data_IF_923204509143
#
_entry.id   IF_923204509143
#
_cell.length_a   1.000
_cell.length_b   1.000
_cell.length_c   1.000
_cell.angle_alpha   90.00
_cell.angle_beta   90.00
_cell.angle_gamma   90.00
#
_symmetry.space_group_name_H-M   'P 1'
#
loop_
_entity.id
_entity.type
_entity.pdbx_description
1 polymer ?
#
# COMPACT_ATOMS: atom_id res chain seq x y z
N UNK A 1 -49.12 12.21 -23.60
CA UNK A 1 -48.20 13.27 -23.24
C UNK A 1 -47.67 12.46 -21.87
N UNK A 2 -47.86 12.06 -20.71
CA UNK A 2 -47.52 11.31 -19.40
C UNK A 2 -46.18 10.39 -19.82
N UNK A 3 -46.74 9.58 -20.75
CA UNK A 3 -45.65 8.27 -21.11
C UNK A 3 -44.36 8.96 -21.39
N UNK A 4 -44.14 9.88 -22.79
CA UNK A 4 -43.27 11.31 -23.13
C UNK A 4 -42.40 11.72 -22.02
N UNK A 5 -43.36 12.47 -20.81
CA UNK A 5 -42.17 12.72 -19.70
C UNK A 5 -41.68 11.72 -18.71
N UNK A 6 -42.17 9.98 -18.72
CA UNK A 6 -41.64 9.51 -18.09
C UNK A 6 -40.26 9.08 -18.59
N UNK A 7 -40.36 8.89 -20.26
CA UNK A 7 -39.00 8.54 -20.91
C UNK A 7 -38.14 9.35 -20.64
N UNK A 8 -38.19 10.90 -21.35
CA UNK A 8 -37.47 11.58 -20.70
C UNK A 8 -36.32 11.96 -19.37
N UNK A 9 -37.88 11.85 -18.34
CA UNK A 9 -37.11 11.83 -16.91
C UNK A 9 -35.87 10.52 -16.83
N UNK A 10 -35.82 9.59 -17.17
CA UNK A 10 -35.55 8.34 -16.97
C UNK A 10 -33.94 8.57 -17.99
N UNK A 11 -34.36 8.93 -19.26
CA UNK A 11 -33.31 9.13 -19.95
C UNK A 11 -31.74 10.33 -19.14
N UNK A 12 -32.33 11.76 -19.01
CA UNK A 12 -31.92 12.67 -18.22
C UNK A 12 -31.34 11.80 -16.94
N UNK A 13 -31.32 10.74 -16.26
CA UNK A 13 -30.77 10.22 -15.02
C UNK A 13 -29.34 9.53 -15.64
N UNK A 14 -30.10 9.03 -16.62
CA UNK A 14 -28.71 8.34 -17.12
C UNK A 14 -27.25 8.98 -17.67
N UNK A 15 -27.89 10.77 -18.41
CA UNK A 15 -26.89 11.33 -18.79
C UNK A 15 -26.02 12.34 -17.59
N UNK A 16 -26.88 12.46 -16.57
CA UNK A 16 -25.93 13.17 -15.35
C UNK A 16 -25.33 12.93 -14.51
N UNK A 17 -24.96 11.13 -14.79
CA UNK A 17 -23.59 10.74 -13.99
C UNK A 17 -22.99 11.11 -14.30
N UNK A 18 -21.76 12.67 -14.49
CA UNK A 18 -21.04 12.98 -14.34
C UNK A 18 -20.38 12.30 -12.81
N UNK A 19 -20.68 11.11 -12.57
CA UNK A 19 -20.03 10.51 -11.11
C UNK A 19 -18.65 10.81 -11.64
N UNK A 20 -18.12 11.63 -11.14
CA UNK A 20 -16.76 12.25 -10.80
C UNK A 20 -15.80 10.93 -10.23
N UNK A 21 -15.79 10.28 -11.18
CA UNK A 21 -15.01 9.20 -10.75
C UNK A 21 -13.51 9.88 -9.76
N UNK A 22 -14.09 9.86 -8.88
CA UNK A 22 -12.98 10.00 -7.66
C UNK A 22 -11.89 8.73 -7.71
N UNK A 23 -10.96 9.41 -8.57
CA UNK A 23 -9.40 8.15 -8.36
C UNK A 23 -9.44 7.87 -7.30
N UNK A 24 -9.62 6.83 -6.95
CA UNK A 24 -8.57 5.80 -5.56
C UNK A 24 -7.12 6.00 -5.58
N UNK A 25 -7.08 6.32 -4.09
CA UNK A 25 -5.84 6.83 -3.62
C UNK A 25 -5.63 5.01 -2.73
N UNK A 26 -4.59 4.79 -3.02
CA UNK A 26 -3.94 3.20 -2.92
C UNK A 26 -2.80 3.29 -2.83
N UNK A 27 -2.56 3.03 -1.86
CA UNK A 27 -0.23 2.83 -1.14
C UNK A 27 -0.37 1.28 -1.47
N UNK A 28 0.92 1.43 -1.96
CA UNK A 28 1.44 0.22 -2.47
C UNK A 28 3.06 0.26 -1.50
N UNK A 29 3.12 -1.10 -0.71
CA UNK A 29 4.62 -1.04 -0.28
C UNK A 29 5.20 -1.95 -0.91
N UNK A 30 6.60 -1.75 -1.02
CA UNK A 30 7.46 -2.62 -1.48
C UNK A 30 6.96 -2.26 -3.07
N UNK A 31 6.61 -1.55 -3.83
CA UNK A 31 5.83 -1.23 -5.00
C UNK A 31 7.15 -1.33 -6.47
N UNK A 32 8.46 -1.55 -5.89
CA UNK A 32 9.54 -1.35 -6.62
C UNK A 32 9.83 -2.40 -7.45
N UNK A 33 9.57 -3.66 -7.23
CA UNK A 33 10.05 -5.00 -7.99
C UNK A 33 8.88 -5.95 -7.17
N UNK A 34 9.21 -7.15 -7.93
CA UNK A 34 8.27 -8.87 -7.86
C UNK A 34 6.98 -8.32 -7.99
N UNK A 35 5.96 -8.72 -6.77
CA UNK A 35 4.68 -8.74 -6.30
C UNK A 35 3.93 -7.25 -6.66
N UNK A 36 4.64 -6.45 -5.64
CA UNK A 36 4.50 -5.01 -5.39
C UNK A 36 4.21 -4.66 -6.92
N UNK A 37 5.24 -4.37 -7.37
CA UNK A 37 5.42 -3.50 -8.89
C UNK A 37 4.32 -4.37 -9.81
N UNK A 38 4.21 -5.95 -9.89
CA UNK A 38 3.12 -6.36 -10.75
C UNK A 38 1.95 -6.15 -10.27
N UNK A 39 1.59 -5.95 -9.16
CA UNK A 39 -0.08 -5.31 -8.50
C UNK A 39 -0.34 -3.54 -8.77
N UNK A 40 1.02 -3.19 -8.70
CA UNK A 40 1.22 -1.70 -9.06
C UNK A 40 0.17 -1.19 -10.77
N UNK A 41 1.54 -2.05 -11.37
CA UNK A 41 1.03 -1.94 -13.12
C UNK A 41 -0.15 -2.60 -12.96
N UNK A 42 -1.08 -3.68 -12.64
CA UNK A 42 -2.38 -4.39 -12.84
C UNK A 42 -3.79 -3.03 -12.35
N UNK A 43 -3.02 -2.43 -11.05
CA UNK A 43 -3.81 -1.93 -10.82
C UNK A 43 -3.79 -0.37 -11.53
N UNK A 44 -2.76 0.25 -11.84
CA UNK A 44 -2.28 1.78 -12.85
C UNK A 44 -3.78 1.79 -13.92
N UNK A 45 -3.67 0.35 -14.59
CA UNK A 45 -5.12 0.46 -15.90
C UNK A 45 -6.00 0.75 -15.48
N UNK A 46 -6.35 0.79 -14.13
CA UNK A 46 -7.88 1.68 -14.27
C UNK A 46 -7.70 3.00 -13.37
N UNK A 47 -6.59 3.53 -13.46
CA UNK A 47 -6.74 5.05 -13.67
C UNK A 47 -6.56 5.58 -12.52
N UNK A 48 -5.87 4.69 -11.16
CA UNK A 48 -6.03 5.13 -10.29
C UNK A 48 -4.90 5.63 -9.39
N UNK A 49 -4.97 6.97 -8.54
CA UNK A 49 -3.96 7.20 -7.79
C UNK A 49 -3.12 6.20 -6.92
N UNK A 50 -1.60 6.43 -7.30
CA UNK A 50 -0.97 5.30 -7.09
C UNK A 50 0.16 5.70 -6.43
N UNK A 51 0.46 5.47 -4.92
CA UNK A 51 1.62 5.92 -3.42
C UNK A 51 1.78 4.67 -4.07
N UNK A 52 3.57 4.63 -4.46
CA UNK A 52 4.59 3.57 -4.36
C UNK A 52 5.33 3.82 -3.35
N UNK A 53 5.20 2.89 -2.68
CA UNK A 53 6.67 2.56 -0.94
C UNK A 53 7.55 2.14 -1.83
N UNK A 54 8.90 2.46 -1.45
CA UNK A 54 10.06 1.27 -1.63
C UNK A 54 11.25 2.25 -1.23
N UNK A 55 12.35 1.47 -1.08
CA UNK A 55 13.75 1.94 0.13
C UNK A 55 14.55 2.48 -1.17
N UNK A 56 14.40 2.10 -2.24
CA UNK A 56 15.94 2.73 -3.31
C UNK A 56 15.09 3.49 -4.30
N UNK A 57 15.44 4.62 -4.38
CA UNK A 57 15.34 5.65 -5.23
C UNK A 57 14.81 5.56 -6.73
N UNK A 58 16.10 4.76 -6.89
CA UNK A 58 16.81 3.94 -8.39
C UNK A 58 15.70 3.41 -9.20
N UNK A 59 15.05 2.28 -8.34
CA UNK A 59 14.47 1.60 -8.94
C UNK A 59 12.71 1.73 -8.79
N UNK A 60 12.59 3.36 -7.77
CA UNK A 60 11.12 3.56 -7.62
C UNK A 60 11.24 4.92 -9.00
N UNK A 61 12.35 5.16 -9.49
CA UNK A 61 12.02 5.81 -10.52
C UNK A 61 11.64 5.12 -11.88
N UNK A 62 12.57 3.80 -11.92
CA UNK A 62 12.57 3.21 -12.92
C UNK A 62 10.84 2.37 -13.20
N UNK A 63 10.29 2.09 -11.77
CA UNK A 63 8.76 1.48 -11.31
C UNK A 63 7.96 2.60 -12.21
N UNK A 64 7.99 3.99 -12.11
CA UNK A 64 7.14 4.79 -11.93
C UNK A 64 6.86 5.26 -13.98
N UNK A 65 8.49 5.06 -14.25
CA UNK A 65 8.58 5.47 -15.96
C UNK A 65 8.20 4.06 -16.71
N UNK A 66 8.44 2.65 -16.00
CA UNK A 66 7.84 1.46 -16.43
C UNK A 66 6.13 1.01 -16.55
N UNK A 67 5.30 1.69 -15.39
CA UNK A 67 4.16 2.05 -15.28
C UNK A 67 3.50 2.65 -16.45
N UNK A 68 3.92 4.05 -16.00
CA UNK A 68 3.93 5.31 -16.95
C UNK A 68 3.61 4.43 -18.23
N UNK A 69 4.40 4.20 -18.82
CA UNK A 69 5.01 3.51 -20.07
C UNK A 69 3.99 2.09 -20.37
N UNK A 70 3.75 1.50 -19.78
CA UNK A 70 2.78 0.27 -20.12
C UNK A 70 1.26 0.49 -19.74
N UNK A 71 0.65 1.36 -19.10
CA UNK A 71 -0.39 1.76 -18.74
C UNK A 71 -0.90 3.59 -19.01
N UNK A 72 -0.14 3.86 -19.44
CA UNK A 72 -0.66 5.56 -19.55
C UNK A 72 -0.89 6.26 -18.10
N UNK A 73 -1.13 5.53 -17.56
CA UNK A 73 -1.55 6.09 -15.78
C UNK A 73 -0.28 6.94 -15.77
N UNK A 74 -0.37 8.30 -15.49
CA UNK A 74 0.51 9.70 -14.85
C UNK A 74 0.31 9.87 -13.45
N UNK A 75 -1.05 9.27 -12.85
CA UNK A 75 -1.38 9.71 -11.22
C UNK A 75 -0.81 8.72 -10.67
N UNK A 76 0.87 8.88 -10.29
CA UNK A 76 1.79 8.29 -9.80
C UNK A 76 2.60 8.83 -9.00
N UNK A 77 2.91 8.23 -7.10
CA UNK A 77 3.69 9.00 -6.33
C UNK A 77 4.64 8.13 -6.30
N UNK A 78 6.09 8.20 -5.68
CA UNK A 78 6.82 7.48 -4.93
C UNK A 78 7.48 8.33 -3.63
N UNK A 79 7.25 7.39 -3.03
CA UNK A 79 7.92 7.79 -1.74
C UNK A 79 9.06 6.66 -1.20
N UNK A 80 10.04 6.68 -0.70
CA UNK A 80 11.35 6.43 -0.23
C UNK A 80 11.24 6.51 1.16
N UNK A 81 11.29 5.43 1.46
CA UNK A 81 11.49 4.59 2.60
C UNK A 81 11.86 3.33 3.07
N UNK A 82 12.35 2.78 4.21
CA UNK A 82 13.14 1.79 4.60
C UNK A 82 11.89 1.63 5.93
N UNK A 83 11.28 0.35 5.39
CA UNK A 83 10.07 0.09 6.06
C UNK A 83 10.47 -0.70 7.42
N UNK A 84 12.18 -1.08 7.51
CA UNK A 84 12.52 -1.69 8.73
C UNK A 84 12.84 -0.92 9.87
N UNK A 85 12.22 0.50 9.68
CA UNK A 85 12.55 1.28 11.20
C UNK A 85 11.26 2.18 11.01
N UNK A 86 10.67 1.88 12.32
CA UNK A 86 9.43 2.23 12.81
C UNK A 86 9.65 3.95 12.72
N UNK A 87 10.61 4.83 13.03
CA UNK A 87 10.44 6.20 12.43
C UNK A 87 10.51 6.40 11.21
N UNK A 88 11.00 5.14 10.45
CA UNK A 88 10.69 6.12 8.97
C UNK A 88 9.58 5.85 8.70
N UNK A 89 8.73 4.59 9.24
CA UNK A 89 6.87 4.38 8.85
C UNK A 89 6.55 5.49 8.93
N UNK A 90 6.92 5.93 10.56
CA UNK A 90 5.85 7.03 10.65
C UNK A 90 6.17 8.82 10.27
N UNK A 91 7.43 8.89 10.04
CA UNK A 91 7.78 9.96 9.03
C UNK A 91 6.57 10.21 7.35
N UNK A 92 6.61 8.79 6.96
CA UNK A 92 6.20 8.21 5.60
C UNK A 92 4.91 8.35 6.19
N UNK A 93 4.01 7.48 7.09
CA UNK A 93 2.89 7.99 6.90
C UNK A 93 2.32 9.66 6.97
N UNK A 94 2.97 10.73 8.19
CA UNK A 94 2.83 12.38 8.21
C UNK A 94 2.86 12.68 6.80
N UNK A 95 3.99 12.15 6.00
CA UNK A 95 4.49 12.84 4.76
C UNK A 95 3.09 12.57 3.71
N UNK A 96 2.46 10.85 3.98
CA UNK A 96 1.32 10.61 3.31
C UNK A 96 -0.14 11.86 3.61
N UNK A 97 -0.39 11.67 5.03
CA UNK A 97 -1.24 12.63 5.47
C UNK A 97 -1.53 14.03 5.19
N UNK A 98 -0.19 14.81 4.99
CA UNK A 98 -0.29 16.05 4.29
C UNK A 98 -0.70 16.15 2.85
N UNK A 99 -0.26 15.22 2.41
CA UNK A 99 -0.73 14.81 0.39
C UNK A 99 -1.77 14.79 -0.07
N UNK A 100 -2.38 13.65 1.18
CA UNK A 100 -3.64 13.05 0.91
C UNK A 100 -4.88 12.95 2.15
N UNK A 101 -6.09 13.60 1.90
CA UNK A 101 -6.68 13.71 2.99
C UNK A 101 -7.62 12.31 3.30
N UNK A 102 -7.44 11.65 2.26
CA UNK A 102 -7.98 9.87 2.39
C UNK A 102 -7.07 9.38 1.44
N UNK A 103 -7.14 7.97 1.93
CA UNK A 103 -6.88 6.81 1.27
C UNK A 103 -7.54 5.81 1.55
N UNK A 104 -8.10 4.85 -0.09
CA UNK A 104 -9.21 3.96 -0.47
C UNK A 104 -8.62 2.43 0.30
N UNK A 105 -7.08 2.09 -0.23
CA UNK A 105 -6.66 1.34 -0.04
C UNK A 105 -5.41 1.17 0.64
N UNK A 106 -4.63 0.97 1.49
CA UNK A 106 -3.41 -0.10 1.66
C UNK A 106 -2.61 -1.10 1.62
N UNK A 107 -2.26 -1.23 1.03
CA UNK A 107 -1.46 -2.66 0.46
C UNK A 107 -0.26 -2.63 1.11
N UNK A 108 -0.16 -3.52 1.83
CA UNK A 108 1.25 -4.04 3.19
C UNK A 108 1.57 -5.23 2.00
N UNK A 109 2.65 -5.10 1.11
CA UNK A 109 3.27 -5.89 0.87
C UNK A 109 4.54 -6.07 0.60
N UNK A 110 5.45 -4.80 1.23
CA UNK A 110 6.80 -4.59 1.62
C UNK A 110 7.33 -5.90 2.50
N UNK A 111 8.05 -6.87 2.02
CA UNK A 111 8.17 -8.11 3.21
C UNK A 111 9.49 -8.47 2.07
N UNK A 112 10.46 -9.88 3.02
CA UNK A 112 11.09 -10.95 2.60
C UNK A 112 12.10 -11.26 4.17
N UNK A 113 12.68 -12.31 3.67
CA UNK A 113 13.45 -13.17 4.45
C UNK A 113 14.98 -13.09 4.55
N UNK A 114 15.79 -12.46 5.99
CA UNK A 114 16.86 -12.61 6.14
C UNK A 114 17.59 -13.86 6.14
N UNK A 115 18.87 -14.01 5.82
CA UNK A 115 19.29 -15.54 5.44
C UNK A 115 20.07 -15.48 6.60
N UNK A 116 20.35 -14.00 7.39
CA UNK A 116 21.03 -14.18 8.96
C UNK A 116 20.68 -13.20 9.98
N UNK A 117 20.06 -13.23 11.11
CA UNK A 117 19.99 -12.17 11.63
C UNK A 117 20.82 -10.70 12.03
N UNK A 118 19.53 -10.24 11.36
CA UNK A 118 20.50 -9.08 11.64
C UNK A 118 19.40 -8.09 12.59
N UNK A 119 19.83 -6.80 12.96
CA UNK A 119 18.75 -6.47 14.51
C UNK A 119 19.18 -4.63 13.42
N UNK A 120 18.02 -4.37 13.42
CA UNK A 120 17.86 -2.81 13.11
C UNK A 120 18.33 -1.40 14.05
N UNK A 121 18.50 -0.60 13.59
CA UNK A 121 19.22 0.43 14.90
C UNK A 121 18.47 0.81 15.90
N UNK A 122 16.72 0.05 15.53
CA UNK A 122 15.87 0.58 17.06
C UNK A 122 15.86 -0.66 17.83
N UNK A 123 16.79 -1.49 17.50
CA UNK A 123 16.76 -2.98 18.20
C UNK A 123 15.58 -3.83 18.05
N UNK A 124 15.14 -4.14 16.72
CA UNK A 124 14.56 -5.19 16.07
C UNK A 124 14.57 -5.68 15.15
N UNK A 125 14.39 -7.69 15.43
CA UNK A 125 14.89 -7.68 13.99
C UNK A 125 13.94 -7.69 12.94
N UNK A 126 15.19 -7.55 11.82
CA UNK A 126 14.79 -6.87 10.58
C UNK A 126 13.88 -7.78 9.77
N UNK A 127 13.74 -8.72 9.98
CA UNK A 127 12.45 -9.79 9.21
C UNK A 127 11.08 -9.25 10.04
N UNK A 128 11.15 -9.25 11.40
CA UNK A 128 9.90 -9.09 12.12
C UNK A 128 9.51 -7.31 11.67
N UNK A 129 10.79 -6.69 11.84
CA UNK A 129 10.44 -5.25 11.70
C UNK A 129 9.70 -4.71 10.13
N UNK A 130 10.09 -5.92 9.10
CA UNK A 130 10.00 -5.16 8.22
C UNK A 130 8.32 -5.85 7.86
N UNK A 131 8.22 -7.06 8.07
CA UNK A 131 7.44 -8.01 7.56
C UNK A 131 6.02 -7.62 8.90
N UNK A 132 6.53 -7.44 9.94
CA UNK A 132 5.22 -7.57 10.87
C UNK A 132 4.66 -5.73 11.35
N UNK A 133 5.80 -5.50 12.05
CA UNK A 133 5.99 -3.92 12.51
C UNK A 133 5.52 -2.69 11.65
N UNK A 134 6.32 -2.89 10.63
CA UNK A 134 5.98 -2.10 9.41
C UNK A 134 4.19 -2.10 8.76
N UNK A 135 3.76 -3.28 8.74
CA UNK A 135 2.53 -3.43 8.83
C UNK A 135 1.05 -2.49 10.05
N UNK A 136 1.79 -3.19 11.06
CA UNK A 136 1.05 -2.83 12.25
C UNK A 136 1.23 -1.64 12.43
N UNK A 137 2.52 -0.64 12.49
CA UNK A 137 2.84 1.11 12.66
C UNK A 137 1.68 1.71 11.50
N UNK A 138 2.52 1.37 9.76
CA UNK A 138 1.69 2.10 9.00
C UNK A 138 0.25 1.72 9.00
N UNK A 139 -0.47 0.59 9.03
CA UNK A 139 -1.70 0.68 9.07
C UNK A 139 -2.80 1.22 10.26
N UNK A 140 -1.67 1.82 11.67
CA UNK A 140 -2.39 2.05 12.51
C UNK A 140 -2.42 3.66 12.64
N UNK A 141 -0.73 4.48 11.75
CA UNK A 141 -0.85 5.42 11.49
C UNK A 141 -2.03 6.24 10.13
N UNK A 142 -2.19 5.31 9.38
CA UNK A 142 -3.04 5.94 8.35
C UNK A 142 -4.18 5.46 8.58
N UNK A 143 -4.79 5.24 9.37
CA UNK A 143 -6.11 4.57 10.10
C UNK A 143 -7.21 5.77 9.78
N UNK A 144 -6.91 6.91 10.14
CA UNK A 144 -7.82 7.70 10.33
C UNK A 144 -8.42 8.20 8.60
N UNK A 145 -6.95 8.56 7.97
CA UNK A 145 -7.33 8.80 6.38
C UNK A 145 -7.69 7.83 5.73
N UNK A 146 -7.59 6.53 5.90
CA UNK A 146 -8.70 5.23 5.47
C UNK A 146 -9.82 5.57 6.20
N UNK A 147 -10.10 5.95 7.05
CA UNK A 147 -11.39 5.51 7.66
C UNK A 147 -12.44 6.62 6.95
N UNK A 148 -11.91 7.62 6.50
CA UNK A 148 -12.44 8.44 5.63
C UNK A 148 -12.93 8.29 4.10
N UNK A 149 -12.95 7.16 3.81
CA UNK A 149 -13.14 6.65 2.56
C UNK A 149 -14.52 5.52 2.52
N UNK A 150 -15.47 6.12 2.22
CA UNK A 150 -16.38 4.79 2.46
C UNK A 150 -16.40 3.04 1.82
N UNK A 151 -14.91 3.29 1.51
CA UNK A 151 -14.83 1.33 0.93
C UNK A 151 -13.57 1.61 1.55
N UNK A 152 -12.96 1.97 2.62
CA UNK A 152 -11.88 2.14 3.27
C UNK A 152 -11.41 0.38 3.27
N UNK A 153 -9.79 0.22 3.12
CA UNK A 153 -9.35 -1.33 3.01
C UNK A 153 -7.90 -1.34 3.37
N UNK A 154 -7.86 -2.24 4.05
CA UNK A 154 -6.25 -2.79 4.43
C UNK A 154 -6.10 -3.86 4.14
N UNK A 155 -4.66 -4.04 3.05
CA UNK A 155 -4.92 -5.72 2.58
C UNK A 155 -3.20 -6.12 2.85
N UNK A 156 -3.29 -6.93 3.99
CA UNK A 156 -2.16 -7.72 3.93
C UNK A 156 -1.34 -8.43 2.96
N UNK A 157 -0.31 -9.08 2.42
CA UNK A 157 0.10 -9.62 1.95
C UNK A 157 0.75 -10.77 3.23
N UNK A 158 0.32 -12.18 2.79
CA UNK A 158 0.84 -13.42 3.68
C UNK A 158 1.74 -13.81 3.19
N UNK A 159 1.98 -15.00 3.65
CA UNK A 159 2.55 -16.70 3.08
C UNK A 159 2.52 -17.37 3.81
N UNK A 160 2.45 -18.64 2.86
CA UNK A 160 2.04 -20.04 3.64
C UNK A 160 3.63 -20.65 4.44
N UNK A 161 4.65 -19.91 4.62
CA UNK A 161 5.33 -19.97 5.63
C UNK A 161 5.17 -19.99 6.87
N UNK A 162 3.93 -19.28 7.21
CA UNK A 162 3.47 -19.66 8.96
C UNK A 162 2.88 -20.77 8.57
N UNK A 163 2.49 -22.16 7.95
CA UNK A 163 1.94 -23.16 8.37
C UNK A 163 2.63 -23.89 9.33
N UNK A 164 2.82 -24.51 10.20
CA UNK A 164 3.19 -25.10 10.98
C UNK A 164 4.16 -24.48 12.21
N UNK A 165 4.40 -23.08 11.61
CA UNK A 165 4.90 -21.98 12.66
C UNK A 165 4.07 -21.64 14.32
N UNK A 166 5.09 -22.17 15.23
CA UNK A 166 4.42 -21.68 16.29
C UNK A 166 5.00 -20.51 17.03
N UNK A 167 3.86 -19.32 17.50
CA UNK A 167 4.82 -18.12 18.05
C UNK A 167 5.46 -18.22 19.11
N UNK A 168 6.44 -18.07 19.45
CA UNK A 168 7.16 -17.85 20.46
C UNK A 168 7.66 -16.39 20.85
N UNK A 169 6.30 -16.35 22.00
CA UNK A 169 6.39 -14.44 22.20
C UNK A 169 7.75 -14.32 23.40
N UNK A 170 8.26 -15.55 23.55
CA UNK A 170 9.46 -14.97 24.52
C UNK A 170 10.64 -14.94 23.73
N UNK A 171 10.76 -15.38 22.48
CA UNK A 171 11.83 -14.78 21.11
C UNK A 171 11.15 -14.30 19.96
N UNK A 172 10.25 -13.96 20.00
CA UNK A 172 9.78 -12.96 19.13
C UNK A 172 10.83 -12.10 18.39
N UNK A 173 11.65 -11.56 19.01
CA UNK A 173 13.15 -10.54 18.68
C UNK A 173 14.00 -11.40 18.12
N UNK A 174 13.79 -13.00 18.20
CA UNK A 174 15.09 -13.69 17.94
C UNK A 174 16.34 -13.47 18.91
N UNK A 175 16.11 -13.35 20.07
CA UNK A 175 16.99 -13.03 20.90
C UNK A 175 17.61 -14.08 21.33
N UNK A 176 17.00 -15.73 21.93
CA UNK A 176 17.12 -16.39 22.15
C UNK A 176 18.06 -17.92 21.29
N UNK A 177 17.03 -17.47 19.71
CA UNK A 177 17.61 -18.27 18.62
C UNK A 177 16.86 -17.77 17.54
N UNK A 178 17.79 -17.53 16.21
CA UNK A 178 17.15 -17.67 14.44
C UNK A 178 17.36 -18.36 13.72
N UNK A 179 15.72 -18.82 13.40
CA UNK A 179 15.57 -19.41 11.83
C UNK A 179 15.44 -18.67 10.99
N UNK A 180 16.15 -19.08 9.66
CA UNK A 180 15.80 -18.75 8.60
C UNK A 180 14.32 -19.16 7.75
#
# INVERSE_FOLDING_TARGET
QRRRQRQMCIRDRFNSSNKSYMHKNIVITGATDGIGLAAAKSIAKKDYNLILVGRNPKKGKKALETIISETGNKNLDFFECDLSLVANVKDLSDKIKQKYSKIDVLLNNAGGANKTKQITTEGLEKTFATNQMNYFVLSTELLEIISESNDGRIVNVASNAHIGAEVDYENINSEKSFSA
#
